data_IF_620665496976
#
_entry.id   IF_620665496976
#
_cell.length_a   1.000
_cell.length_b   1.000
_cell.length_c   1.000
_cell.angle_alpha   90.00
_cell.angle_beta   90.00
_cell.angle_gamma   90.00
#
_symmetry.space_group_name_H-M   'P 1'
#
loop_
_entity.id
_entity.type
_entity.pdbx_description
1 polymer ?
#
# COMPACT_ATOMS: atom_id res chain seq x y z
N UNK A 1 14.85 23.25 -39.94
CA UNK A 1 14.48 22.48 -38.28
C UNK A 1 14.36 21.44 -38.04
N UNK A 2 15.30 20.59 -37.87
CA UNK A 2 15.12 19.15 -37.99
C UNK A 2 14.10 18.71 -36.47
N UNK A 3 12.78 18.70 -36.75
CA UNK A 3 11.52 18.01 -36.48
C UNK A 3 11.30 16.65 -36.44
N UNK A 4 11.65 15.65 -35.12
CA UNK A 4 11.32 13.97 -35.80
C UNK A 4 9.56 14.04 -35.40
N UNK A 5 9.39 12.62 -35.82
CA UNK A 5 8.23 11.74 -35.28
C UNK A 5 7.91 12.31 -33.87
N UNK A 6 8.80 12.05 -33.34
CA UNK A 6 8.37 12.10 -31.19
C UNK A 6 8.26 13.67 -31.32
N UNK A 7 8.68 14.67 -31.90
CA UNK A 7 8.60 16.20 -31.73
C UNK A 7 6.66 16.53 -31.84
N UNK A 8 6.16 15.48 -32.40
CA UNK A 8 4.29 15.71 -32.64
C UNK A 8 3.81 15.03 -31.40
N UNK A 9 2.93 15.30 -31.66
CA UNK A 9 1.51 14.78 -30.80
C UNK A 9 0.21 15.17 -31.62
N UNK A 10 -0.79 13.83 -30.95
CA UNK A 10 -2.26 13.96 -31.83
C UNK A 10 -2.77 14.36 -30.98
N UNK A 11 -3.55 15.11 -31.97
CA UNK A 11 -5.15 15.84 -30.94
C UNK A 11 -6.41 14.90 -30.64
N UNK A 12 -6.60 14.42 -29.48
CA UNK A 12 -7.48 13.69 -29.22
C UNK A 12 -9.45 14.23 -30.10
N UNK A 13 -9.31 15.56 -30.41
CA UNK A 13 -10.76 15.54 -31.06
C UNK A 13 -10.75 15.71 -32.73
N UNK A 14 -9.97 16.18 -33.20
CA UNK A 14 -9.37 16.07 -34.85
C UNK A 14 -8.26 15.51 -35.49
N UNK A 15 -7.96 14.51 -34.36
CA UNK A 15 -7.03 13.74 -34.66
C UNK A 15 -5.42 13.76 -35.84
N UNK A 16 -5.04 15.02 -35.96
CA UNK A 16 -4.57 15.79 -36.40
C UNK A 16 -3.58 15.85 -35.79
N UNK A 17 -1.81 15.65 -36.00
CA UNK A 17 -0.47 16.00 -35.39
C UNK A 17 0.02 17.37 -35.39
N UNK A 18 0.01 17.90 -34.24
CA UNK A 18 0.71 18.89 -33.99
C UNK A 18 2.28 18.80 -33.13
N UNK A 19 2.79 19.89 -33.07
CA UNK A 19 4.28 20.23 -32.84
C UNK A 19 4.03 20.11 -30.93
N UNK A 20 4.75 19.91 -30.01
CA UNK A 20 4.44 19.68 -28.91
C UNK A 20 4.37 21.27 -28.22
N UNK A 21 5.55 21.94 -29.22
CA UNK A 21 5.12 23.65 -28.72
C UNK A 21 3.82 24.03 -28.60
N UNK A 22 3.24 23.50 -29.84
CA UNK A 22 2.21 24.23 -30.55
C UNK A 22 0.72 23.86 -29.68
N UNK A 23 0.95 22.23 -29.55
CA UNK A 23 -0.67 21.55 -29.79
C UNK A 23 -1.47 21.73 -28.71
N UNK A 24 -0.99 22.73 -27.11
CA UNK A 24 -1.54 23.16 -26.42
C UNK A 24 -2.15 24.40 -26.48
N UNK A 25 -1.88 24.98 -27.57
CA UNK A 25 -2.74 26.57 -27.74
C UNK A 25 -3.88 25.44 -29.03
N UNK A 26 -3.48 24.79 -30.00
CA UNK A 26 -4.33 24.25 -30.61
C UNK A 26 -5.52 23.64 -29.88
N UNK A 27 -5.16 22.63 -28.79
CA UNK A 27 -6.39 22.25 -27.85
C UNK A 27 -6.91 22.93 -27.25
N UNK A 28 -6.69 24.56 -27.24
CA UNK A 28 -8.13 25.24 -26.69
C UNK A 28 -9.11 25.58 -27.37
N UNK A 29 -8.49 25.64 -28.67
CA UNK A 29 -9.17 26.29 -29.83
C UNK A 29 -10.06 24.98 -30.09
N UNK A 30 -9.58 23.97 -30.64
CA UNK A 30 -10.25 22.79 -30.86
C UNK A 30 -11.22 22.02 -30.26
N UNK A 31 -11.09 22.43 -28.96
CA UNK A 31 -11.97 21.52 -27.86
C UNK A 31 -13.02 22.76 -27.60
N UNK A 32 -13.05 24.23 -28.05
CA UNK A 32 -13.37 25.47 -26.84
C UNK A 32 -13.34 25.04 -25.97
N UNK A 33 -12.23 25.48 -25.21
CA UNK A 33 -11.74 24.96 -23.91
C UNK A 33 -11.27 26.20 -23.16
N UNK A 34 -11.45 26.85 -22.03
CA UNK A 34 -10.99 27.72 -20.94
C UNK A 34 -9.63 27.41 -20.62
N UNK A 35 -8.92 26.35 -21.38
CA UNK A 35 -7.59 25.96 -20.78
C UNK A 35 -7.72 24.96 -19.50
N UNK A 36 -8.74 24.90 -18.24
CA UNK A 36 -8.24 24.19 -17.43
C UNK A 36 -8.33 22.57 -17.97
N UNK A 37 -7.84 21.86 -16.72
CA UNK A 37 -8.11 20.31 -17.15
C UNK A 37 -7.46 19.76 -18.42
N UNK A 38 -5.96 20.18 -19.37
CA UNK A 38 -5.93 20.59 -20.22
C UNK A 38 -4.58 19.03 -20.42
N UNK A 39 -4.45 18.59 -19.14
CA UNK A 39 -3.90 17.33 -19.30
C UNK A 39 -4.74 16.39 -19.50
N UNK A 40 -6.03 15.89 -19.25
CA UNK A 40 -7.42 15.38 -19.36
C UNK A 40 -7.42 15.47 -20.96
N UNK A 41 -7.17 16.55 -21.74
CA UNK A 41 -7.11 16.35 -23.55
C UNK A 41 -6.25 15.45 -23.85
N UNK A 42 -5.23 16.17 -23.42
CA UNK A 42 -3.71 15.25 -24.12
C UNK A 42 -3.80 13.82 -23.80
N UNK A 43 -4.20 13.82 -22.82
CA UNK A 43 -4.09 11.84 -22.62
C UNK A 43 -5.40 11.49 -23.91
N UNK A 44 -6.20 12.02 -24.42
CA UNK A 44 -7.47 11.13 -25.60
C UNK A 44 -6.39 11.01 -26.82
N UNK A 45 -5.34 12.57 -27.31
CA UNK A 45 -4.41 12.52 -28.06
C UNK A 45 -3.66 11.18 -27.84
N UNK A 46 -3.23 10.85 -26.75
CA UNK A 46 -2.35 9.69 -26.49
C UNK A 46 -2.67 8.07 -26.67
N UNK A 47 -4.03 7.87 -26.07
CA UNK A 47 -4.99 6.84 -26.64
C UNK A 47 -4.99 6.99 -27.64
N UNK A 48 -5.35 7.45 -28.84
CA UNK A 48 -5.34 7.61 -30.49
C UNK A 48 -4.47 6.89 -30.80
N UNK A 49 -3.13 7.40 -30.48
CA UNK A 49 -1.85 7.29 -30.86
C UNK A 49 -1.09 6.07 -30.60
N UNK A 50 -1.72 5.32 -29.32
CA UNK A 50 -1.77 3.80 -28.98
C UNK A 50 -0.21 3.43 -28.80
N UNK A 51 0.43 4.24 -28.46
CA UNK A 51 2.39 4.08 -28.87
C UNK A 51 2.87 3.06 -27.56
N UNK A 52 2.54 2.11 -27.57
CA UNK A 52 3.51 0.82 -26.78
C UNK A 52 3.43 -0.43 -27.47
N UNK A 53 3.88 -1.64 -26.81
CA UNK A 53 4.14 -3.23 -27.50
C UNK A 53 3.13 -3.26 -27.58
N UNK A 54 2.91 -3.94 -28.95
CA UNK A 54 1.95 -5.21 -29.60
C UNK A 54 1.11 -5.23 -28.34
N UNK A 55 1.77 -6.26 -27.86
CA UNK A 55 1.18 -7.42 -25.90
C UNK A 55 0.10 -6.36 -25.17
N UNK A 56 0.21 -5.03 -25.58
CA UNK A 56 0.08 -4.19 -24.26
C UNK A 56 -1.50 -4.41 -24.60
N UNK A 57 -2.50 -4.56 -23.45
CA UNK A 57 -4.13 -4.75 -23.33
C UNK A 57 -4.58 -3.76 -23.22
N UNK A 58 -5.82 -3.81 -23.70
CA UNK A 58 -6.56 -2.45 -23.85
C UNK A 58 -6.82 -1.95 -22.62
N UNK A 59 -6.64 -2.07 -21.40
CA UNK A 59 -6.63 -1.20 -20.14
C UNK A 59 -5.10 -0.67 -19.91
N UNK A 60 -3.96 -1.55 -20.46
CA UNK A 60 -2.67 -0.78 -20.48
C UNK A 60 -2.81 0.64 -21.62
N UNK A 61 -3.31 0.24 -22.54
CA UNK A 61 -3.43 1.24 -23.74
C UNK A 61 -4.21 2.48 -23.21
N UNK A 62 -5.46 2.27 -22.74
CA UNK A 62 -6.29 3.18 -22.38
C UNK A 62 -6.60 3.52 -21.19
N UNK A 63 -6.11 2.99 -19.78
CA UNK A 63 -6.68 3.83 -18.61
C UNK A 63 -4.86 3.52 -17.93
N UNK A 64 -3.82 3.20 -18.59
CA UNK A 64 -2.61 3.28 -17.90
C UNK A 64 -1.51 3.83 -18.42
N UNK A 65 -1.16 3.89 -19.46
CA UNK A 65 0.05 4.56 -20.55
C UNK A 65 -0.20 5.76 -20.58
N UNK A 66 -1.31 6.36 -20.84
CA UNK A 66 -1.71 7.77 -21.65
C UNK A 66 -1.85 8.74 -20.31
N UNK A 67 -1.86 8.20 -19.47
CA UNK A 67 -1.76 8.96 -17.92
C UNK A 67 -0.67 9.07 -17.35
N UNK A 68 0.36 8.50 -18.33
CA UNK A 68 1.82 9.01 -17.54
C UNK A 68 2.37 9.92 -18.20
N UNK A 69 3.64 10.67 -17.60
CA UNK A 69 4.05 11.68 -18.25
C UNK A 69 4.60 10.66 -19.45
N UNK A 70 4.87 12.14 -20.40
CA UNK A 70 5.88 11.28 -22.43
C UNK A 70 7.19 12.31 -21.87
N UNK A 71 7.97 11.43 -21.16
CA UNK A 71 9.33 11.52 -20.77
C UNK A 71 10.00 10.28 -21.02
N UNK A 72 11.47 10.70 -20.77
CA UNK A 72 12.52 9.44 -21.68
C UNK A 72 12.01 8.26 -20.37
N UNK A 73 11.60 8.17 -19.25
CA UNK A 73 10.73 7.28 -18.52
C UNK A 73 10.21 6.11 -19.52
N UNK A 74 8.80 6.97 -19.40
CA UNK A 74 8.33 6.33 -20.08
C UNK A 74 8.67 6.11 -21.53
N UNK A 75 9.70 6.55 -22.08
CA UNK A 75 9.72 6.08 -23.52
C UNK A 75 10.81 4.72 -23.62
N UNK A 76 11.51 5.17 -22.68
CA UNK A 76 12.76 4.04 -22.41
C UNK A 76 11.94 2.17 -22.68
N UNK A 77 10.23 2.06 -21.58
CA UNK A 77 9.67 1.05 -21.47
C UNK A 77 8.43 0.78 -22.55
N UNK A 78 8.69 1.47 -22.95
CA UNK A 78 6.65 1.68 -23.44
C UNK A 78 6.76 0.26 -24.40
N UNK A 79 8.06 -0.03 -25.18
CA UNK A 79 8.40 -1.37 -25.89
C UNK A 79 8.87 -2.29 -25.21
N UNK A 80 9.26 -2.48 -24.11
CA UNK A 80 9.59 -3.43 -23.38
C UNK A 80 8.97 -4.54 -23.26
N UNK A 81 9.11 -5.54 -24.01
CA UNK A 81 7.93 -6.46 -23.99
C UNK A 81 8.01 -7.30 -22.23
N UNK A 82 8.74 -7.56 -21.50
CA UNK A 82 8.82 -7.81 -19.66
C UNK A 82 8.35 -6.84 -18.89
N UNK A 83 8.00 -5.28 -19.21
CA UNK A 83 7.67 -4.67 -18.57
C UNK A 83 5.73 -4.45 -19.15
N UNK A 84 6.05 -4.97 -20.63
CA UNK A 84 4.23 -4.85 -20.56
C UNK A 84 3.40 -5.75 -19.99
N UNK A 85 4.29 -7.40 -20.21
CA UNK A 85 3.76 -8.54 -19.80
C UNK A 85 3.16 -8.04 -18.04
N UNK A 86 4.32 -7.11 -17.09
CA UNK A 86 3.80 -6.67 -15.80
C UNK A 86 2.87 -6.39 -16.22
N UNK A 87 2.81 -5.07 -16.62
CA UNK A 87 1.99 -4.00 -16.76
C UNK A 87 0.27 -4.55 -17.28
N UNK A 88 0.20 -5.95 -17.96
CA UNK A 88 -1.21 -6.15 -18.21
C UNK A 88 -1.59 -6.98 -16.84
N UNK A 89 -0.19 -7.54 -16.20
CA UNK A 89 -1.13 -8.69 -15.01
C UNK A 89 -1.39 -7.42 -13.86
N UNK A 90 -0.74 -6.37 -14.55
CA UNK A 90 -1.19 -5.72 -12.89
C UNK A 90 -2.21 -5.18 -13.11
N UNK A 91 -2.66 -4.50 -14.83
CA UNK A 91 -4.04 -3.89 -15.02
C UNK A 91 -5.24 -5.19 -15.02
N UNK A 92 -4.83 -6.51 -14.81
CA UNK A 92 -5.99 -7.35 -14.63
C UNK A 92 -6.10 -7.63 -13.50
N UNK A 93 -4.69 -7.87 -12.67
CA UNK A 93 -4.94 -7.52 -10.57
C UNK A 93 -6.13 -6.37 -10.22
N UNK A 94 -5.87 -5.21 -10.51
CA UNK A 94 -6.27 -4.08 -10.04
C UNK A 94 -7.29 -3.60 -11.24
N UNK A 95 -7.57 -3.70 -12.12
CA UNK A 95 -8.59 -3.17 -12.85
C UNK A 95 -10.26 -2.95 -12.59
N UNK A 96 -10.70 -4.00 -11.47
CA UNK A 96 -12.03 -3.61 -10.95
C UNK A 96 -11.98 -2.64 -9.76
N UNK A 97 -10.81 -1.72 -9.29
CA UNK A 97 -10.66 -0.91 -8.47
C UNK A 97 -10.08 0.13 -8.62
N UNK A 98 -10.44 1.30 -9.53
CA UNK A 98 -10.05 2.51 -10.47
C UNK A 98 -9.08 3.35 -9.65
N UNK A 99 -9.09 3.15 -8.71
CA UNK A 99 -7.54 4.13 -8.14
C UNK A 99 -6.67 2.99 -7.75
N UNK A 100 -6.60 1.93 -8.22
CA UNK A 100 -5.55 0.63 -8.06
C UNK A 100 -4.13 1.36 -9.39
N UNK A 101 -4.64 2.02 -10.26
CA UNK A 101 -3.91 1.91 -11.54
C UNK A 101 -2.93 2.92 -10.91
N UNK A 102 -2.66 3.93 -9.98
CA UNK A 102 -1.53 4.76 -9.22
C UNK A 102 -0.41 4.19 -9.17
N UNK A 103 -0.82 3.70 -8.51
CA UNK A 103 0.42 2.57 -7.94
C UNK A 103 1.50 1.82 -8.87
N UNK A 104 0.31 1.00 -10.73
CA UNK A 104 1.36 0.32 -11.21
C UNK A 104 1.99 1.32 -12.02
N UNK A 105 1.12 2.43 -12.46
CA UNK A 105 2.21 3.50 -13.15
C UNK A 105 3.67 3.67 -12.41
N UNK A 106 3.45 4.35 -10.98
CA UNK A 106 4.34 4.27 -9.95
C UNK A 106 5.60 3.37 -10.60
N UNK A 107 5.12 1.77 -10.12
CA UNK A 107 6.20 1.10 -10.71
C UNK A 107 6.60 0.78 -11.42
N UNK A 108 6.05 1.05 -12.90
CA UNK A 108 6.24 1.07 -14.25
C UNK A 108 7.16 2.09 -14.38
N UNK A 109 6.99 3.46 -13.85
CA UNK A 109 8.03 4.63 -13.71
C UNK A 109 9.54 4.23 -13.05
N UNK A 110 9.47 3.13 -12.07
CA UNK A 110 10.21 3.08 -11.52
C UNK A 110 11.52 1.81 -12.28
N UNK A 111 11.03 0.95 -12.92
CA UNK A 111 11.49 0.12 -14.40
C UNK A 111 11.95 1.26 -15.17
N UNK A 112 11.18 1.91 -15.40
CA UNK A 112 12.13 3.05 -16.41
C UNK A 112 13.57 3.96 -15.96
N UNK A 113 13.44 4.34 -14.84
CA UNK A 113 14.12 4.90 -14.08
C UNK A 113 15.55 3.98 -13.61
N UNK A 114 15.26 2.96 -13.82
CA UNK A 114 16.41 1.64 -13.49
C UNK A 114 16.82 1.24 -14.87
N UNK A 115 16.17 1.16 -16.28
CA UNK A 115 16.79 0.57 -17.30
C UNK A 115 17.48 1.78 -17.81
N UNK A 116 17.10 3.28 -17.56
CA UNK A 116 18.26 3.77 -17.79
C UNK A 116 19.60 3.90 -17.37
N UNK A 117 19.72 4.07 -16.10
CA UNK A 117 20.15 3.98 -15.13
C UNK A 117 21.38 2.81 -15.40
N UNK A 118 20.80 1.64 -15.73
CA UNK A 118 21.83 0.50 -15.78
C UNK A 118 22.35 0.53 -17.54
N UNK A 119 21.86 1.03 -18.50
CA UNK A 119 22.26 0.87 -19.56
C UNK A 119 23.54 2.47 -19.48
N UNK A 120 23.27 2.92 -18.55
CA UNK A 120 24.90 3.65 -18.34
C UNK A 120 26.03 3.28 -17.87
N UNK A 121 25.73 1.96 -16.94
CA UNK A 121 26.69 1.23 -16.09
C UNK A 121 27.18 0.26 -16.98
N UNK A 122 26.06 -0.74 -17.92
CA UNK A 122 26.21 -1.81 -18.61
C UNK A 122 25.42 -1.54 -19.66
N UNK A 123 26.31 -1.43 -20.96
CA UNK A 123 25.49 -0.82 -22.69
C UNK A 123 24.96 -2.67 -23.17
N UNK A 124 25.65 -3.56 -22.70
CA UNK A 124 25.03 -4.85 -23.04
C UNK A 124 23.57 -4.96 -23.08
N UNK A 125 23.24 -4.19 -22.07
CA UNK A 125 21.57 -4.50 -21.40
C UNK A 125 20.85 -3.51 -22.21
N UNK A 126 20.21 -4.30 -22.87
CA UNK A 126 18.67 -3.79 -23.89
C UNK A 126 17.09 -3.64 -23.26
N UNK A 127 16.72 -4.65 -22.76
CA UNK A 127 16.04 -4.76 -22.05
C UNK A 127 15.58 -5.19 -20.59
N UNK A 128 14.12 -5.19 -19.89
CA UNK A 128 14.31 -5.74 -18.48
C UNK A 128 14.56 -7.51 -18.87
N UNK A 129 14.16 -8.28 -19.85
CA UNK A 129 14.74 -9.66 -19.67
C UNK A 129 16.64 -9.72 -19.71
N UNK A 130 17.14 -9.12 -20.19
CA UNK A 130 18.72 -9.34 -19.76
C UNK A 130 18.96 -9.12 -18.66
N UNK A 131 18.52 -7.86 -17.36
CA UNK A 131 18.69 -8.55 -16.18
C UNK A 131 19.04 -8.95 -15.22
N UNK A 132 17.89 -10.43 -15.70
CA UNK A 132 17.56 -11.03 -14.80
C UNK A 132 18.38 -12.56 -15.05
N UNK A 133 20.13 -12.05 -15.76
CA UNK A 133 21.33 -13.20 -15.46
C UNK A 133 21.50 -12.66 -14.62
N UNK A 134 22.19 -14.04 -13.86
CA UNK A 134 23.57 -13.97 -12.90
C UNK A 134 24.69 -13.22 -13.01
N UNK A 135 25.50 -13.30 -14.99
CA UNK A 135 26.37 -12.08 -14.55
C UNK A 135 26.11 -10.65 -14.53
N UNK A 136 25.18 -9.96 -14.32
CA UNK A 136 24.41 -8.95 -14.22
C UNK A 136 24.24 -8.67 -13.08
N UNK A 137 23.93 -9.42 -11.89
CA UNK A 137 23.68 -9.05 -10.63
C UNK A 137 24.50 -8.34 -10.31
N UNK A 138 25.46 -8.05 -9.84
CA UNK A 138 26.30 -6.93 -9.33
C UNK A 138 25.93 -5.65 -10.21
N UNK A 139 25.54 -5.53 -11.52
CA UNK A 139 25.53 -4.07 -11.90
C UNK A 139 24.30 -3.47 -11.53
N UNK A 140 22.87 -4.85 -11.20
CA UNK A 140 21.65 -4.48 -10.68
C UNK A 140 21.72 -4.08 -9.05
N UNK A 141 22.72 -4.27 -8.56
CA UNK A 141 22.52 -4.13 -7.11
C UNK A 141 22.88 -2.59 -7.21
N UNK A 142 24.61 -2.48 -7.84
CA UNK A 142 24.52 -1.04 -8.01
C UNK A 142 23.97 -0.32 -8.77
N UNK A 143 22.84 -0.24 -9.24
CA UNK A 143 21.54 0.67 -10.13
C UNK A 143 20.94 0.54 -9.02
N UNK A 144 20.34 -0.63 -8.46
CA UNK A 144 19.28 -0.03 -7.25
C UNK A 144 20.39 1.16 -6.20
N UNK A 145 21.29 0.99 -5.84
CA UNK A 145 21.97 2.15 -4.95
C UNK A 145 21.68 3.20 -5.47
N UNK A 146 22.59 3.68 -6.47
CA UNK A 146 22.73 4.55 -7.67
C UNK A 146 21.14 4.94 -7.26
N UNK A 147 20.12 4.72 -7.79
CA UNK A 147 19.00 4.97 -8.22
C UNK A 147 18.08 5.54 -6.83
N UNK A 148 18.45 5.06 -5.60
CA UNK A 148 17.79 4.90 -4.13
C UNK A 148 18.78 5.68 -4.00
N UNK A 149 19.94 6.74 -4.09
CA UNK A 149 20.65 7.47 -3.60
C UNK A 149 21.17 6.93 -2.30
N UNK A 150 21.54 5.93 -2.25
CA UNK A 150 23.29 5.18 -1.46
C UNK A 150 23.74 6.30 -1.22
N UNK A 151 24.68 6.43 -0.05
CA UNK A 151 25.70 7.30 0.31
C UNK A 151 26.47 6.33 1.04
N UNK A 152 27.39 6.14 0.31
CA UNK A 152 29.05 5.39 0.60
C UNK A 152 29.49 5.73 2.11
N UNK A 153 29.11 6.92 2.59
CA UNK A 153 30.24 7.75 3.77
C UNK A 153 28.90 7.74 5.10
N UNK A 154 27.69 8.10 5.04
CA UNK A 154 26.54 7.77 5.99
C UNK A 154 25.79 6.39 5.62
N UNK A 155 26.18 5.61 5.34
CA UNK A 155 25.91 4.39 4.45
C UNK A 155 24.14 4.17 4.93
N UNK A 156 23.29 5.44 3.93
CA UNK A 156 22.32 5.96 3.87
C UNK A 156 21.34 5.69 2.92
N UNK A 157 20.47 5.47 2.82
CA UNK A 157 19.99 5.89 1.20
C UNK A 157 18.66 7.51 1.67
N UNK A 158 18.81 8.04 0.22
CA UNK A 158 17.94 9.04 0.18
C UNK A 158 16.59 8.52 -0.04
N UNK A 159 16.40 7.49 -0.86
CA UNK A 159 14.80 6.62 -0.96
C UNK A 159 15.05 5.42 -0.47
N UNK A 160 14.91 5.33 0.82
CA UNK A 160 14.85 3.91 1.62
C UNK A 160 13.65 2.99 1.28
N UNK A 161 12.57 3.72 1.17
CA UNK A 161 11.00 3.09 0.73
C UNK A 161 11.23 2.45 -0.48
N UNK A 162 11.84 2.96 -1.81
CA UNK A 162 12.05 2.78 -3.16
C UNK A 162 13.28 1.72 -3.04
N UNK A 163 14.46 1.86 -2.23
CA UNK A 163 15.47 0.39 -2.15
C UNK A 163 14.64 -0.27 -1.71
N UNK A 164 13.88 -0.73 -0.62
CA UNK A 164 13.06 -1.68 -0.20
C UNK A 164 11.95 -2.31 -1.33
N UNK A 165 11.50 -1.90 -2.08
CA UNK A 165 10.57 -1.72 -2.74
C UNK A 165 10.91 -2.10 -3.90
N UNK A 166 12.26 -2.13 -4.68
CA UNK A 166 12.77 -2.39 -5.92
C UNK A 166 13.34 -4.39 -5.56
N UNK A 167 13.41 -4.66 -4.70
CA UNK A 167 13.57 -5.86 -4.24
C UNK A 167 12.19 -6.79 -4.65
N UNK A 168 11.23 -6.31 -4.25
CA UNK A 168 9.40 -6.54 -4.10
C UNK A 168 9.68 -7.15 -6.11
N UNK A 169 9.99 -5.79 -6.79
CA UNK A 169 9.87 -5.49 -8.19
C UNK A 169 10.69 -5.97 -8.74
N UNK A 170 11.64 -6.38 -8.98
CA UNK A 170 13.29 -7.10 -9.56
C UNK A 170 12.55 -8.76 -9.43
N UNK A 171 11.79 -9.29 -7.87
CA UNK A 171 11.65 -10.43 -7.86
C UNK A 171 10.00 -10.82 -8.93
N UNK A 172 9.20 -10.41 -8.85
CA UNK A 172 8.25 -9.93 -9.56
C UNK A 172 8.37 -10.40 -10.96
N UNK A 173 9.23 -9.32 -11.66
CA UNK A 173 9.33 -9.49 -13.06
C UNK A 173 10.32 -10.46 -13.51
N UNK A 174 11.30 -11.21 -12.61
CA UNK A 174 12.55 -12.02 -12.72
C UNK A 174 10.81 -13.43 -13.20
N UNK A 175 10.03 -13.20 -11.98
CA UNK A 175 9.65 -14.76 -11.99
C UNK A 175 8.23 -14.38 -13.07
N UNK A 176 7.86 -13.29 -13.76
CA UNK A 176 7.20 -13.35 -14.91
C UNK A 176 7.78 -13.89 -16.14
N UNK A 177 9.14 -13.58 -16.14
CA UNK A 177 9.66 -13.92 -17.11
C UNK A 177 10.24 -15.41 -17.39
N UNK A 178 10.59 -16.14 -15.90
CA UNK A 178 10.80 -17.26 -15.94
C UNK A 178 9.38 -17.81 -16.54
N UNK A 179 8.33 -17.76 -16.00
CA UNK A 179 7.27 -18.31 -16.64
C UNK A 179 6.92 -18.31 -18.14
N UNK A 180 7.15 -16.84 -18.43
CA UNK A 180 7.24 -16.94 -20.59
C UNK A 180 7.99 -17.91 -20.49
N UNK A 181 9.35 -18.20 -20.21
CA UNK A 181 10.53 -19.32 -20.41
C UNK A 181 9.90 -20.65 -20.57
N UNK A 182 9.56 -20.70 -19.13
CA UNK A 182 8.50 -21.97 -19.40
C UNK A 182 7.72 -22.45 -20.47
N UNK A 183 6.59 -21.11 -20.38
CA UNK A 183 5.70 -21.56 -21.59
C UNK A 183 6.34 -21.67 -23.20
N UNK A 184 7.34 -21.25 -23.50
CA UNK A 184 7.95 -20.93 -24.87
C UNK A 184 9.13 -22.29 -24.78
N UNK A 185 9.33 -23.19 -23.64
CA UNK A 185 10.24 -23.99 -23.38
C UNK A 185 11.57 -24.13 -23.24
N UNK A 186 12.21 -22.83 -23.07
CA UNK A 186 13.65 -22.62 -23.49
C UNK A 186 13.89 -22.66 -21.62
N UNK A 187 14.65 -24.13 -21.14
CA UNK A 187 15.20 -24.63 -19.87
C UNK A 187 16.65 -23.79 -19.58
N UNK A 188 17.06 -23.70 -20.64
CA UNK A 188 18.74 -22.78 -19.86
C UNK A 188 18.29 -21.23 -19.66
N UNK A 189 17.55 -20.42 -20.41
CA UNK A 189 17.45 -19.17 -19.98
C UNK A 189 16.70 -18.82 -18.66
N UNK A 190 16.02 -19.85 -19.06
CA UNK A 190 14.96 -20.14 -17.10
C UNK A 190 15.76 -20.61 -16.38
N UNK A 191 16.50 -21.35 -16.04
CA UNK A 191 17.58 -21.99 -15.02
C UNK A 191 18.59 -20.49 -14.93
N UNK A 192 19.22 -19.56 -15.83
CA UNK A 192 19.91 -18.49 -15.74
C UNK A 192 18.53 -18.22 -14.51
N UNK A 193 17.62 -17.23 -15.20
CA UNK A 193 16.78 -16.55 -13.90
C UNK A 193 16.38 -17.02 -12.74
N UNK A 194 16.32 -18.44 -12.43
CA UNK A 194 16.25 -19.12 -11.68
C UNK A 194 17.06 -18.83 -10.55
N UNK A 195 18.43 -18.77 -11.34
CA UNK A 195 19.66 -18.73 -10.45
C UNK A 195 19.97 -17.12 -10.02
N UNK A 196 19.08 -16.41 -11.54
CA UNK A 196 19.19 -14.53 -10.25
C UNK A 196 18.10 -14.28 -9.26
N UNK A 197 17.26 -15.04 -9.22
CA UNK A 197 16.02 -15.27 -8.10
C UNK A 197 16.75 -15.45 -6.89
N UNK A 198 17.18 -16.67 -6.96
CA UNK A 198 18.29 -17.47 -5.57
C UNK A 198 19.03 -15.93 -5.26
N UNK A 199 19.90 -15.63 -6.07
CA UNK A 199 20.62 -14.38 -5.52
C UNK A 199 20.18 -13.87 -4.79
N UNK A 200 19.30 -12.90 -5.34
CA UNK A 200 18.55 -11.95 -5.15
C UNK A 200 17.62 -12.04 -3.15
N UNK A 201 17.12 -13.29 -3.52
CA UNK A 201 16.75 -13.95 -2.11
C UNK A 201 17.46 -13.76 -0.99
N UNK A 202 19.04 -14.11 -1.57
CA UNK A 202 20.05 -14.38 0.11
C UNK A 202 20.27 -12.91 -0.03
N UNK A 203 21.06 -12.31 -0.61
CA UNK A 203 22.06 -11.01 -0.89
C UNK A 203 21.24 -10.23 -0.60
N UNK A 204 20.11 -9.72 -1.44
CA UNK A 204 19.22 -8.51 -0.91
C UNK A 204 18.96 -7.87 0.21
N UNK A 205 18.52 -9.10 0.99
CA UNK A 205 17.84 -9.03 2.30
C UNK A 205 19.29 -8.28 3.07
N UNK A 206 20.23 -8.64 2.80
CA UNK A 206 22.05 -8.30 3.92
C UNK A 206 22.39 -7.35 3.07
N UNK A 207 22.62 -6.62 1.85
CA UNK A 207 23.14 -5.92 1.16
C UNK A 207 22.28 -4.56 0.75
N UNK A 208 21.17 -4.76 0.84
CA UNK A 208 20.14 -3.55 0.75
C UNK A 208 18.78 -3.30 2.07
N UNK A 209 18.60 -4.40 1.98
CA UNK A 209 17.33 -4.46 3.06
C UNK A 209 17.64 -3.98 4.63
N UNK A 210 19.09 -4.30 5.12
CA UNK A 210 18.80 -3.90 6.20
C UNK A 210 19.32 -2.75 6.29
N UNK A 211 20.07 -1.77 5.66
CA UNK A 211 20.94 -0.31 5.26
C UNK A 211 19.29 -0.05 4.89
N UNK A 212 18.50 -0.58 4.73
CA UNK A 212 17.06 0.51 4.29
C UNK A 212 16.26 0.36 5.63
N UNK A 213 16.15 -0.78 6.45
CA UNK A 213 15.63 -0.78 7.96
C UNK A 213 16.31 0.68 8.86
N UNK A 214 17.54 0.52 8.45
CA UNK A 214 18.41 1.72 9.54
C UNK A 214 18.03 2.58 8.93
N UNK A 215 18.44 3.05 8.07
CA UNK A 215 17.79 4.41 7.17
C UNK A 215 16.62 5.44 7.82
N UNK A 216 15.34 3.99 7.48
CA UNK A 216 14.20 4.44 7.95
C UNK A 216 13.46 4.33 9.48
N UNK A 217 14.35 3.80 10.02
CA UNK A 217 14.59 4.04 11.73
C UNK A 217 15.13 5.45 12.48
N UNK A 218 16.52 5.57 11.33
CA UNK A 218 16.71 6.94 11.60
C UNK A 218 15.79 8.38 11.37
N UNK A 219 15.27 7.93 10.27
CA UNK A 219 14.23 8.88 9.70
C UNK A 219 12.88 9.22 10.36
N UNK A 220 12.57 8.21 10.83
CA UNK A 220 11.31 8.13 11.74
C UNK A 220 11.86 8.72 13.32
N UNK A 221 13.16 8.76 13.39
CA UNK A 221 13.63 9.17 14.80
C UNK A 221 13.47 10.69 15.09
N UNK A 222 13.85 11.44 13.58
CA UNK A 222 14.43 12.29 13.04
C UNK A 222 13.11 13.12 12.93
N UNK A 223 12.17 12.43 12.36
CA UNK A 223 10.87 12.92 11.90
C UNK A 223 9.94 13.47 13.29
N UNK A 224 9.99 14.55 13.01
CA UNK A 224 8.75 15.82 14.03
C UNK A 224 7.72 15.80 13.43
N UNK A 225 6.80 15.19 14.12
CA UNK A 225 4.96 15.34 13.46
C UNK A 225 4.16 16.17 14.67
N UNK A 226 4.06 17.51 14.10
CA UNK A 226 3.33 18.21 14.28
C UNK A 226 1.82 18.06 14.41
N UNK A 227 1.10 18.08 15.56
CA UNK A 227 -0.51 17.66 15.93
C UNK A 227 -1.23 18.83 15.54
N UNK A 228 -2.76 18.84 15.12
CA UNK A 228 -3.57 20.16 15.13
C UNK A 228 -3.68 19.93 16.31
N UNK A 229 -3.83 21.69 16.77
CA UNK A 229 -4.55 22.22 17.93
C UNK A 229 -5.89 21.64 17.54
N UNK A 230 -6.40 21.37 18.99
CA UNK A 230 -7.37 21.01 18.88
C UNK A 230 -9.07 22.10 18.81
N UNK A 231 -9.03 23.58 18.62
CA UNK A 231 -9.46 24.24 18.36
C UNK A 231 -9.31 24.19 17.04
N UNK A 232 -8.37 23.86 15.82
CA UNK A 232 -8.55 23.84 14.34
C UNK A 232 -9.33 22.65 14.03
N UNK A 233 -9.40 21.49 14.84
CA UNK A 233 -10.12 20.30 14.78
C UNK A 233 -11.75 20.76 14.98
N UNK A 234 -12.30 21.80 16.09
CA UNK A 234 -13.55 21.90 16.54
C UNK A 234 -14.14 22.78 15.41
N UNK A 235 -13.01 23.80 14.48
CA UNK A 235 -13.32 25.03 13.39
C UNK A 235 -13.53 23.78 12.10
N UNK A 236 -13.10 22.70 11.89
CA UNK A 236 -13.46 21.65 11.04
C UNK A 236 -14.47 21.07 11.01
N UNK A 237 -14.56 20.81 12.07
CA UNK A 237 -16.12 19.86 12.34
C UNK A 237 -17.37 20.88 12.31
N UNK A 238 -16.91 22.02 13.03
CA UNK A 238 -18.41 23.14 12.79
C UNK A 238 -18.41 23.37 11.58
N UNK A 239 -17.60 23.48 10.75
CA UNK A 239 -17.35 23.91 9.47
C UNK A 239 -18.24 22.53 8.43
N UNK A 240 -17.77 21.45 8.68
CA UNK A 240 -18.51 20.84 7.60
C UNK A 240 -20.03 20.39 8.63
N UNK A 241 -20.18 20.15 9.51
CA UNK A 241 -21.42 20.47 9.93
C UNK A 241 -22.61 21.44 9.53
N UNK A 242 -22.19 22.36 9.54
CA UNK A 242 -22.83 23.89 9.32
C UNK A 242 -22.98 23.62 7.33
N UNK A 243 -21.99 23.50 6.70
CA UNK A 243 -22.52 23.04 5.36
C UNK A 243 -23.14 22.10 4.79
N UNK A 244 -22.69 20.67 5.58
CA UNK A 244 -23.56 19.78 5.63
C UNK A 244 -25.33 20.35 5.63
N UNK A 245 -25.71 20.74 6.60
CA UNK A 245 -27.00 21.35 7.20
C UNK A 245 -27.58 22.11 5.76
N UNK A 246 -26.96 22.66 5.23
CA UNK A 246 -27.11 23.80 4.33
C UNK A 246 -26.99 23.43 3.33
N UNK A 247 -26.87 22.29 2.65
CA UNK A 247 -26.70 21.32 1.64
C UNK A 247 -27.94 20.44 1.54
N UNK A 248 -28.04 19.89 3.20
CA UNK A 248 -29.53 19.05 3.31
C UNK A 248 -30.58 19.76 3.45
N UNK A 249 -30.85 20.77 3.80
CA UNK A 249 -31.94 21.81 4.07
C UNK A 249 -32.38 22.33 2.15
N UNK A 250 -31.33 22.25 1.29
CA UNK A 250 -31.10 22.68 0.00
C UNK A 250 -32.06 21.49 -0.87
N UNK A 251 -31.86 20.28 -0.24
CA UNK A 251 -32.09 18.87 -0.85
C UNK A 251 -33.44 18.71 -0.37
N UNK A 252 -33.79 19.26 0.74
CA UNK A 252 -35.56 18.77 1.01
C UNK A 252 -36.14 19.99 0.29
N UNK A 253 -36.08 20.61 -0.53
CA UNK A 253 -37.14 21.69 -1.26
C UNK A 253 -37.01 21.17 -2.90
N UNK A 254 -35.71 20.63 -3.29
CA UNK A 254 -35.83 20.16 -4.64
C UNK A 254 -34.46 19.36 -4.17
N UNK A 255 -33.91 17.95 -5.70
CA UNK A 255 -32.55 17.53 -6.04
C UNK A 255 -31.95 18.08 -7.10
N UNK A 256 -31.12 19.50 -7.05
CA UNK A 256 -30.44 19.53 -7.50
C UNK A 256 -28.95 18.70 -7.81
N UNK A 257 -28.27 18.33 -8.51
CA UNK A 257 -26.89 17.48 -8.22
C UNK A 257 -25.88 18.05 -7.82
N UNK A 258 -25.72 19.64 -8.36
CA UNK A 258 -25.17 20.22 -7.18
C UNK A 258 -25.02 20.30 -5.86
N UNK A 259 -25.96 20.44 -4.79
CA UNK A 259 -26.35 20.45 -3.80
C UNK A 259 -25.79 19.13 -3.22
N UNK A 260 -26.48 17.70 -3.86
CA UNK A 260 -26.59 16.55 -3.76
C UNK A 260 -24.87 15.92 -3.97
N UNK A 261 -24.58 16.55 -4.76
CA UNK A 261 -22.67 16.11 -4.59
C UNK A 261 -22.47 16.77 -3.59
N UNK A 262 -22.45 18.08 -3.43
CA UNK A 262 -21.88 19.25 -2.35
C UNK A 262 -22.09 18.29 -1.07
N UNK A 263 -23.95 17.88 -0.60
CA UNK A 263 -23.96 16.98 0.77
C UNK A 263 -23.08 15.76 0.93
N UNK A 264 -22.99 15.11 -0.51
CA UNK A 264 -22.27 13.55 -0.06
C UNK A 264 -20.73 14.20 0.13
N UNK A 265 -19.91 15.25 -0.46
CA UNK A 265 -18.38 15.43 0.10
C UNK A 265 -18.09 15.68 1.72
N UNK A 266 -19.35 16.29 1.70
CA UNK A 266 -19.57 16.83 3.19
C UNK A 266 -19.62 15.91 4.18
N UNK A 267 -20.53 14.93 4.10
CA UNK A 267 -20.88 13.41 4.76
C UNK A 267 -19.97 12.53 4.80
N UNK A 268 -19.10 11.96 3.62
CA UNK A 268 -17.81 12.03 3.01
C UNK A 268 -16.73 11.93 4.41
N UNK A 269 -16.47 13.06 4.49
CA UNK A 269 -15.75 14.10 5.54
C UNK A 269 -15.90 13.98 6.60
N UNK A 270 -17.39 14.10 7.56
CA UNK A 270 -18.21 14.11 8.42
C UNK A 270 -17.75 12.44 9.26
N UNK A 271 -17.88 11.29 7.93
CA UNK A 271 -17.70 10.03 8.06
C UNK A 271 -16.18 9.90 8.65
N UNK A 272 -15.29 10.61 7.46
CA UNK A 272 -13.89 10.52 8.01
C UNK A 272 -13.38 10.81 9.00
N UNK A 273 -13.66 12.01 9.72
CA UNK A 273 -13.66 12.76 10.91
C UNK A 273 -14.29 11.95 12.06
N UNK A 274 -15.51 11.75 12.14
CA UNK A 274 -15.76 11.00 13.04
C UNK A 274 -15.22 9.24 13.35
N UNK A 275 -15.28 8.85 12.57
CA UNK A 275 -14.41 7.21 12.33
C UNK A 275 -13.02 7.17 12.71
N UNK A 276 -12.30 8.31 12.15
CA UNK A 276 -11.26 8.40 11.80
C UNK A 276 -10.02 7.39 11.58
N UNK A 277 -11.16 6.70 10.40
CA UNK A 277 -10.58 5.46 9.74
C UNK A 277 -9.14 6.33 8.03
N UNK A 278 -8.81 5.48 7.48
CA UNK A 278 -7.78 5.42 6.34
C UNK A 278 -8.79 6.10 5.50
N UNK A 279 -8.68 7.21 4.52
CA UNK A 279 -9.42 7.89 3.38
C UNK A 279 -9.75 6.85 2.16
N UNK A 280 -9.07 5.57 2.02
CA UNK A 280 -9.05 4.80 1.55
C UNK A 280 -9.76 3.72 1.54
N UNK A 281 -10.30 3.11 3.15
CA UNK A 281 -11.37 2.48 3.54
C UNK A 281 -12.82 3.38 3.37
N UNK A 282 -12.77 4.51 3.88
CA UNK A 282 -14.02 5.17 3.76
C UNK A 282 -14.66 5.43 2.33
N UNK A 283 -13.61 5.40 1.65
CA UNK A 283 -13.87 5.67 -0.16
C UNK A 283 -14.26 4.59 -0.67
N UNK A 284 -13.96 3.68 0.11
CA UNK A 284 -14.40 2.27 -0.96
C UNK A 284 -15.87 1.79 0.18
N UNK A 285 -16.14 2.34 1.22
CA UNK A 285 -17.31 1.78 2.05
C UNK A 285 -18.54 1.85 0.68
N UNK A 286 -18.95 0.70 0.19
CA UNK A 286 -20.12 0.77 -0.30
C UNK A 286 -21.62 0.80 0.66
N UNK A 287 -22.86 1.21 0.45
CA UNK A 287 -23.90 1.48 0.69
C UNK A 287 -24.40 -0.01 1.54
N UNK A 288 -24.35 -1.19 0.67
CA UNK A 288 -24.43 -2.58 0.79
C UNK A 288 -23.40 -2.77 2.32
N UNK A 289 -22.40 -2.73 2.39
CA UNK A 289 -21.46 -2.55 3.65
C UNK A 289 -22.06 -1.78 4.95
N UNK A 290 -22.53 -0.67 4.79
CA UNK A 290 -23.23 -0.33 6.15
C UNK A 290 -24.37 -0.69 6.31
N UNK A 291 -25.22 -1.57 5.60
CA UNK A 291 -26.33 -2.46 5.54
C UNK A 291 -26.39 -3.45 6.43
N UNK A 292 -24.38 -4.47 5.84
CA UNK A 292 -23.96 -5.48 6.55
C UNK A 292 -23.61 -5.02 8.14
N UNK A 293 -23.34 -3.98 8.27
CA UNK A 293 -23.12 -3.77 9.60
C UNK A 293 -24.56 -2.87 10.08
N UNK A 294 -25.59 -2.83 9.90
CA UNK A 294 -26.72 -2.33 11.17
C UNK A 294 -27.34 -3.06 9.77
N UNK A 295 -28.23 -4.47 11.14
CA UNK A 295 -29.48 -4.71 10.40
C UNK A 295 -31.23 -3.77 10.53
N UNK A 296 -31.22 -2.68 9.82
CA UNK A 296 -32.14 -1.60 9.57
C UNK A 296 -32.58 -0.85 8.19
N UNK A 297 -33.81 -1.77 7.75
CA UNK A 297 -34.64 -1.17 7.09
C UNK A 297 -34.21 -0.98 5.36
N UNK A 298 -34.69 -1.69 4.45
CA UNK A 298 -34.29 -1.57 3.19
C UNK A 298 -35.63 -1.00 2.25
N UNK A 299 -35.80 0.04 2.73
CA UNK A 299 -36.64 0.71 2.08
C UNK A 299 -36.49 2.23 1.01
N UNK A 300 -35.70 2.99 2.40
CA UNK A 300 -35.54 4.52 1.98
C UNK A 300 -34.76 4.95 0.93
N UNK A 301 -33.43 4.04 0.59
CA UNK A 301 -32.10 4.89 -0.19
C UNK A 301 -32.53 4.64 -1.31
N UNK A 302 -33.36 3.39 -1.70
CA UNK A 302 -33.68 2.95 -3.45
C UNK A 302 -34.26 4.59 -4.68
N UNK A 303 -35.23 4.75 -3.78
CA UNK A 303 -35.58 6.01 -4.33
C UNK A 303 -35.10 6.85 -4.73
N UNK A 304 -34.46 7.59 -4.07
CA UNK A 304 -33.59 8.78 -4.15
C UNK A 304 -32.31 8.37 -5.42
N UNK A 305 -31.63 7.12 -4.86
CA UNK A 305 -30.75 7.03 -6.27
C UNK A 305 -31.43 6.71 -7.64
N UNK A 306 -32.41 5.57 -7.62
CA UNK A 306 -33.52 5.69 -9.03
C UNK A 306 -34.03 7.08 -9.38
N UNK A 307 -34.28 8.30 -8.67
CA UNK A 307 -34.32 9.33 -9.66
C UNK A 307 -33.28 10.30 -9.41
N UNK A 308 -32.05 10.04 -9.51
CA UNK A 308 -30.75 10.30 -10.20
C UNK A 308 -30.84 10.43 -11.95
N UNK A 309 -30.66 11.09 -12.67
CA UNK A 309 -30.44 11.41 -14.05
C UNK A 309 -29.21 10.51 -14.37
N UNK A 310 -29.03 9.55 -15.74
CA UNK A 310 -28.19 8.72 -16.01
C UNK A 310 -26.94 9.44 -15.99
N UNK A 311 -26.59 10.79 -16.60
CA UNK A 311 -25.40 11.33 -15.91
C UNK A 311 -24.96 11.51 -14.52
N UNK A 312 -26.42 11.86 -13.81
CA UNK A 312 -25.89 11.85 -12.32
C UNK A 312 -25.67 10.26 -11.62
N UNK A 313 -25.85 9.42 -11.91
CA UNK A 313 -26.09 7.90 -11.63
C UNK A 313 -24.43 7.19 -12.71
N UNK A 314 -23.80 8.22 -13.94
CA UNK A 314 -22.05 8.13 -14.23
C UNK A 314 -21.45 8.80 -13.30
N UNK A 315 -21.60 9.96 -12.68
CA UNK A 315 -21.21 10.95 -12.03
C UNK A 315 -20.93 10.18 -10.52
N UNK A 316 -21.62 9.71 -10.18
CA UNK A 316 -21.77 9.45 -8.81
C UNK A 316 -20.70 8.63 -8.29
N UNK A 317 -20.23 7.49 -9.58
CA UNK A 317 -19.33 6.84 -9.97
C UNK A 317 -17.86 7.31 -9.67
N UNK A 318 -18.13 8.82 -10.19
CA UNK A 318 -16.88 9.44 -10.07
C UNK A 318 -16.02 9.54 -8.21
N UNK A 319 -15.65 8.95 -7.43
CA UNK A 319 -15.46 9.51 -6.15
C UNK A 319 -14.44 10.35 -6.29
N UNK A 320 -14.75 11.47 -5.41
CA UNK A 320 -13.85 12.81 -4.74
C UNK A 320 -13.05 11.98 -4.02
N UNK A 321 -11.76 11.85 -3.86
CA UNK A 321 -10.95 11.52 -2.77
C UNK A 321 -11.13 12.27 -1.57
N UNK A 322 -11.52 11.90 -0.55
CA UNK A 322 -11.81 12.06 0.81
C UNK A 322 -10.50 13.10 1.20
N UNK A 323 -9.37 12.54 0.81
CA UNK A 323 -7.95 13.23 0.89
C UNK A 323 -7.85 14.41 0.60
N UNK A 324 -8.13 14.97 -1.16
CA UNK A 324 -8.05 15.67 -1.59
C UNK A 324 -9.55 17.10 -1.31
N UNK A 325 -10.36 16.04 -0.69
CA UNK A 325 -11.64 17.06 0.24
C UNK A 325 -11.25 17.66 1.86
N UNK A 326 -10.67 17.25 2.13
CA UNK A 326 -9.65 17.71 3.37
C UNK A 326 -9.12 18.44 3.15
N UNK A 327 -8.14 18.44 2.29
CA UNK A 327 -7.03 19.69 2.17
C UNK A 327 -8.05 20.75 2.08
N UNK A 328 -9.22 20.58 1.20
CA UNK A 328 -9.72 21.77 0.58
C UNK A 328 -10.31 21.87 1.64
N UNK A 329 -10.95 21.57 2.39
CA UNK A 329 -11.50 22.16 3.20
C UNK A 329 -11.22 22.56 4.90
N UNK A 330 -9.91 21.92 4.87
CA UNK A 330 -9.05 22.67 5.59
C UNK A 330 -8.53 23.97 5.81
N UNK A 331 -8.50 24.13 4.25
CA UNK A 331 -8.54 25.96 4.10
C UNK A 331 -9.71 27.20 4.18
N UNK A 332 -10.49 26.61 4.41
CA UNK A 332 -12.02 27.20 4.17
C UNK A 332 -13.03 27.02 5.64
N UNK A 333 -12.47 25.95 6.46
CA UNK A 333 -12.87 26.39 7.72
C UNK A 333 -12.07 27.22 8.68
N UNK A 334 -11.14 27.87 8.41
CA UNK A 334 -10.61 29.03 9.17
C UNK A 334 -9.80 28.57 10.24
N UNK A 335 -9.00 27.40 9.67
CA UNK A 335 -8.24 27.10 10.65
C UNK A 335 -6.57 27.71 10.51
N UNK A 336 -5.62 27.78 12.01
CA UNK A 336 -4.30 28.86 12.05
C UNK A 336 -3.83 27.64 11.25
N UNK A 337 -3.21 26.53 11.30
CA UNK A 337 -2.93 25.14 10.76
C UNK A 337 -3.52 24.47 10.30
N UNK A 338 -3.53 24.63 8.70
CA UNK A 338 -4.55 23.86 8.21
C UNK A 338 -4.14 22.68 7.40
N UNK A 339 -2.82 22.57 7.07
CA UNK A 339 -1.83 21.83 6.78
C UNK A 339 -2.28 20.43 7.15
N UNK A 340 -1.88 20.62 8.87
CA UNK A 340 -1.92 19.60 10.25
C UNK A 340 -3.22 18.87 9.97
N UNK A 341 -4.67 19.31 9.60
CA UNK A 341 -5.46 18.75 9.82
C UNK A 341 -5.84 17.59 8.10
N UNK A 342 -5.56 16.57 8.55
CA UNK A 342 -5.22 15.27 7.68
C UNK A 342 -5.74 14.28 8.55
N UNK A 343 -5.78 13.11 7.80
CA UNK A 343 -6.77 11.71 8.38
C UNK A 343 -5.71 11.26 9.32
N UNK A 344 -4.59 11.39 8.90
CA UNK A 344 -3.62 10.69 9.50
C UNK A 344 -3.02 11.29 10.77
N UNK A 345 -2.68 12.50 10.87
CA UNK A 345 -2.48 13.49 11.73
C UNK A 345 -3.98 13.35 12.58
N UNK A 346 -5.15 13.56 12.42
CA UNK A 346 -5.98 13.18 13.36
C UNK A 346 -5.79 11.77 14.15
N UNK A 347 -5.82 10.97 13.41
CA UNK A 347 -5.23 9.35 14.32
C UNK A 347 -4.69 9.61 15.44
N UNK A 348 -3.15 10.71 15.17
CA UNK A 348 -1.94 10.83 16.03
C UNK A 348 -2.53 11.20 17.03
N UNK A 349 -3.69 12.64 16.40
CA UNK A 349 -3.82 13.49 17.77
C UNK A 349 -4.78 12.24 19.08
N UNK A 350 -5.74 11.53 17.99
CA UNK A 350 -6.30 10.62 19.67
C UNK A 350 -5.60 9.65 20.39
N UNK A 351 -4.68 9.31 18.90
CA UNK A 351 -3.65 8.16 20.21
C UNK A 351 -3.05 9.08 21.48
N UNK A 352 -2.59 9.81 21.29
CA UNK A 352 -2.19 10.89 21.99
C UNK A 352 -3.23 12.07 23.03
N UNK A 353 -4.19 11.90 22.88
CA UNK A 353 -5.24 12.02 23.89
C UNK A 353 -5.85 11.03 25.04
N UNK A 354 -5.74 9.68 24.31
CA UNK A 354 -5.88 8.40 24.80
C UNK A 354 -5.02 7.88 25.80
N UNK A 355 -3.39 8.09 25.35
CA UNK A 355 -2.56 8.01 26.71
C UNK A 355 -2.69 9.19 27.32
N UNK A 356 -2.81 10.57 27.40
CA UNK A 356 -2.79 11.55 28.24
C UNK A 356 -4.15 11.44 29.14
N UNK A 357 -5.20 11.04 28.82
CA UNK A 357 -6.50 10.42 29.62
C UNK A 357 -6.31 9.12 30.28
N UNK A 358 -5.12 8.65 30.37
CA UNK A 358 -5.13 7.91 31.00
C UNK A 358 -6.05 6.35 30.87
N UNK A 359 -6.57 6.47 29.54
CA UNK A 359 -7.95 5.18 29.06
C UNK A 359 -7.20 3.88 29.17
N UNK A 360 -7.50 2.73 29.77
CA UNK A 360 -7.18 1.52 29.81
C UNK A 360 -7.26 0.93 28.66
N UNK A 361 -6.22 0.07 29.04
CA UNK A 361 -5.54 -0.49 27.40
C UNK A 361 -6.95 -1.62 27.40
N UNK A 362 -7.96 -2.20 27.68
CA UNK A 362 -9.17 -2.22 27.01
C UNK A 362 -9.78 -1.39 26.23
N UNK A 363 -9.95 -0.22 26.57
CA UNK A 363 -10.49 0.90 26.27
C UNK A 363 -9.64 1.40 24.93
N UNK A 364 -8.29 1.39 25.08
CA UNK A 364 -7.37 1.50 23.67
C UNK A 364 -7.49 0.25 22.57
N UNK A 365 -7.75 -0.53 23.32
CA UNK A 365 -8.12 -2.08 22.10
C UNK A 365 -9.63 -1.88 21.44
N UNK A 366 -10.19 -0.89 21.96
CA UNK A 366 -11.85 -1.17 21.90
C UNK A 366 -12.00 0.34 20.72
N UNK A 367 -11.17 1.51 20.92
CA UNK A 367 -10.50 2.64 20.08
C UNK A 367 -10.30 1.79 19.03
N UNK A 368 -9.23 0.80 18.91
CA UNK A 368 -8.23 0.82 18.06
C UNK A 368 -9.36 0.00 16.94
N UNK A 369 -9.87 -0.53 17.29
CA UNK A 369 -10.92 -1.44 16.99
C UNK A 369 -11.61 -0.71 15.65
N UNK A 370 -12.47 0.17 16.59
CA UNK A 370 -13.31 1.62 16.28
C UNK A 370 -12.91 2.23 14.58
N UNK A 371 -11.45 2.66 14.81
CA UNK A 371 -10.90 3.60 14.27
C UNK A 371 -10.13 3.13 12.74
N UNK A 372 -10.10 1.33 13.00
CA UNK A 372 -9.56 0.85 12.07
C UNK A 372 -8.06 0.15 12.70
N UNK A 373 -7.59 -1.08 12.64
CA UNK A 373 -6.33 -1.21 13.21
C UNK A 373 -5.36 -0.37 13.13
N UNK A 374 -4.72 -0.23 14.42
CA UNK A 374 -3.33 1.42 14.43
C UNK A 374 -3.58 2.33 14.90
N UNK A 375 -3.72 1.99 16.20
CA UNK A 375 -3.47 3.18 17.31
C UNK A 375 -2.82 2.68 18.33
N UNK A 376 -1.83 2.50 17.80
CA UNK A 376 -0.82 1.77 18.85
C UNK A 376 0.61 3.12 18.09
N UNK A 377 0.99 4.22 19.32
CA UNK A 377 1.78 4.90 19.37
C UNK A 377 3.22 3.99 19.63
N UNK A 378 3.92 4.11 18.15
CA UNK A 378 5.24 3.26 18.03
C UNK A 378 5.38 1.46 18.64
N UNK A 379 4.76 0.93 17.45
CA UNK A 379 4.84 -0.48 17.34
C UNK A 379 4.63 -0.53 16.13
N UNK A 380 5.88 -1.42 15.24
CA UNK A 380 6.11 -1.24 13.93
C UNK A 380 5.16 -1.93 12.89
N UNK A 381 4.41 -1.14 12.21
CA UNK A 381 3.46 -1.67 11.09
C UNK A 381 4.90 -2.51 9.85
N UNK A 382 5.49 -3.35 10.43
CA UNK A 382 6.13 -4.88 9.66
C UNK A 382 5.63 -5.81 9.91
N UNK A 383 4.14 -6.16 8.96
CA UNK A 383 3.40 -7.27 8.92
C UNK A 383 2.76 -7.17 7.61
N UNK A 384 2.21 -7.83 6.52
CA UNK A 384 2.69 -9.23 6.15
C UNK A 384 2.62 -9.73 4.48
N UNK A 385 4.14 -9.70 4.45
CA UNK A 385 4.42 -10.76 3.36
C UNK A 385 5.16 -12.29 4.34
N UNK A 386 4.72 -13.20 4.60
CA UNK A 386 5.15 -14.51 5.06
C UNK A 386 6.47 -14.65 4.17
N UNK A 387 7.78 -14.38 4.96
CA UNK A 387 8.65 -15.41 4.66
C UNK A 387 9.21 -16.20 5.82
N UNK A 388 9.15 -17.10 5.38
CA UNK A 388 9.57 -18.30 6.36
C UNK A 388 11.08 -18.06 6.91
N UNK A 389 11.60 -17.61 8.06
CA UNK A 389 12.90 -17.45 8.45
C UNK A 389 13.38 -18.80 8.01
N UNK A 390 14.05 -19.07 6.99
CA UNK A 390 15.35 -20.48 6.97
C UNK A 390 16.27 -19.80 7.82
N UNK A 391 16.53 -20.69 9.23
CA UNK A 391 17.55 -20.36 10.41
C UNK A 391 18.58 -20.79 9.33
N UNK A 392 19.75 -20.18 9.39
CA UNK A 392 21.15 -21.00 9.18
C UNK A 392 21.57 -21.47 9.90
N UNK A 393 21.96 -23.08 9.98
CA UNK A 393 22.35 -23.56 11.37
C UNK A 393 24.15 -23.04 11.86
N UNK A 394 24.47 -22.78 12.16
CA UNK A 394 25.68 -22.51 13.24
C UNK A 394 25.86 -23.97 13.12
N UNK A 395 27.76 -24.29 12.62
CA UNK A 395 28.93 -25.11 12.30
C UNK A 395 29.03 -25.63 14.01
N UNK A 396 28.56 -26.92 14.21
CA UNK A 396 29.59 -27.60 15.36
C UNK A 396 30.14 -28.39 14.85
N UNK A 397 31.11 -29.46 14.68
CA UNK A 397 32.50 -30.33 13.94
C UNK A 397 31.58 -31.77 15.00
N UNK A 398 31.74 -33.02 14.14
CA UNK A 398 32.21 -34.00 14.38
C UNK A 398 31.79 -34.77 15.42
N UNK A 399 30.75 -36.10 15.08
CA UNK A 399 31.25 -37.30 15.12
C UNK A 399 30.50 -38.63 14.15
N UNK A 400 31.42 -39.45 14.03
CA UNK A 400 30.73 -40.64 13.20
C UNK A 400 30.11 -41.77 14.01
N UNK A 401 29.33 -42.62 13.38
CA UNK A 401 28.98 -43.83 13.40
C UNK A 401 27.60 -44.34 12.73
N UNK A 402 27.63 -45.25 11.80
CA UNK A 402 27.18 -46.41 11.22
C UNK A 402 25.43 -46.89 11.97
N UNK A 403 24.57 -46.84 10.69
CA UNK A 403 23.87 -48.23 10.62
C UNK A 403 22.77 -48.37 10.22
N UNK A 404 21.71 -48.34 9.28
CA UNK A 404 20.74 -50.10 9.08
C UNK A 404 19.56 -49.51 9.83
N UNK A 405 18.13 -49.62 8.60
CA UNK A 405 17.52 -50.68 8.47
C UNK A 405 15.76 -50.45 8.72
N UNK A 406 14.86 -50.60 7.75
CA UNK A 406 13.85 -51.16 7.85
C UNK A 406 12.75 -49.75 7.73
N UNK A 407 11.48 -49.51 6.56
CA UNK A 407 10.12 -48.99 6.78
C UNK A 407 9.31 -49.96 7.69
N UNK A 408 8.15 -49.62 7.90
CA UNK A 408 7.14 -49.56 6.68
C UNK A 408 6.01 -48.09 6.16
N UNK A 409 5.67 -47.85 5.24
CA UNK A 409 4.12 -47.18 5.01
C UNK A 409 2.84 -46.76 5.59
N UNK A 410 2.12 -45.71 5.08
CA UNK A 410 0.61 -45.40 5.79
C UNK A 410 1.03 -44.06 6.57
N UNK A 411 0.20 -43.38 6.67
CA UNK A 411 -0.89 -42.84 6.10
C UNK A 411 -0.74 -41.44 5.92
N UNK A 412 -1.86 -41.40 4.75
CA UNK A 412 -2.55 -39.93 5.19
C UNK A 412 -3.15 -38.97 5.87
N UNK A 413 -2.42 -38.03 6.57
CA UNK A 413 -3.02 -37.30 7.66
C UNK A 413 -3.20 -35.71 7.22
N UNK A 414 -4.74 -35.66 6.76
CA UNK A 414 -5.56 -34.45 6.72
C UNK A 414 -5.16 -33.70 7.69
N UNK A 415 -4.54 -32.41 7.28
CA UNK A 415 -4.35 -31.22 8.37
C UNK A 415 -5.46 -30.42 8.23
N UNK A 416 -6.05 -30.45 9.23
CA UNK A 416 -7.42 -29.73 9.77
C UNK A 416 -6.74 -28.84 9.81
N UNK A 417 -6.59 -27.28 8.85
CA UNK A 417 -6.64 -25.57 9.59
C UNK A 417 -7.02 -25.55 10.89
N UNK A 418 -6.21 -25.49 11.39
CA UNK A 418 -6.59 -25.07 13.36
C UNK A 418 -6.15 -23.73 13.27
N UNK A 419 -7.64 -23.03 13.34
CA UNK A 419 -7.75 -21.19 13.45
C UNK A 419 -6.69 -21.08 14.34
N UNK A 420 -5.78 -20.26 14.35
CA UNK A 420 -5.26 -19.44 15.36
C UNK A 420 -6.10 -18.11 15.53
N UNK A 421 -7.14 -18.32 16.55
CA UNK A 421 -7.77 -17.19 17.06
C UNK A 421 -6.64 -16.66 18.44
N UNK A 422 -6.66 -15.57 18.74
CA UNK A 422 -6.08 -15.08 19.83
C UNK A 422 -7.29 -15.36 21.04
N UNK A 423 -6.80 -16.36 21.79
CA UNK A 423 -7.44 -16.67 23.07
C UNK A 423 -7.85 -15.89 23.74
N UNK A 424 -8.66 -14.85 24.24
CA UNK A 424 -8.62 -14.14 25.36
C UNK A 424 -8.60 -14.91 26.70
N UNK A 425 -7.69 -14.23 28.29
CA UNK A 425 -7.35 -14.53 28.93
C UNK A 425 -8.85 -14.52 29.88
N UNK A 426 -9.36 -15.65 30.81
CA UNK A 426 -10.47 -16.00 32.04
C UNK A 426 -10.24 -15.20 32.71
N UNK A 427 -11.25 -14.57 33.74
CA UNK A 427 -10.61 -13.91 35.07
C UNK A 427 -10.15 -14.96 35.87
N UNK A 428 -10.27 -16.33 35.95
CA UNK A 428 -10.04 -17.57 36.21
C UNK A 428 -8.30 -17.49 36.62
N UNK A 429 -7.78 -17.69 35.38
CA UNK A 429 -6.28 -17.60 34.93
C UNK A 429 -5.95 -16.74 35.23
N UNK A 430 -6.75 -15.46 35.03
CA UNK A 430 -5.64 -13.77 35.71
C UNK A 430 -5.89 -13.92 37.23
N UNK A 431 -6.91 -14.65 38.04
CA UNK A 431 -6.83 -14.51 39.78
C UNK A 431 -5.41 -15.23 40.16
N UNK A 432 -5.65 -16.70 39.40
CA UNK A 432 -4.56 -17.55 39.59
C UNK A 432 -3.05 -17.41 39.26
N UNK A 433 -2.79 -16.34 38.46
CA UNK A 433 -1.68 -16.38 37.77
C UNK A 433 -1.11 -14.92 39.06
N UNK A 434 -1.84 -13.97 38.80
CA UNK A 434 -1.57 -12.66 40.32
C UNK A 434 -1.26 -13.02 41.49
N UNK A 435 -2.24 -14.43 41.87
CA UNK A 435 -1.85 -14.93 43.44
C UNK A 435 -0.38 -15.82 43.31
N UNK A 436 0.04 -16.28 42.24
CA UNK A 436 1.34 -16.87 42.22
C UNK A 436 2.44 -16.02 42.09
N UNK A 437 2.48 -15.36 41.09
CA UNK A 437 3.44 -14.70 40.58
C UNK A 437 3.23 -12.79 40.97
N UNK A 438 2.31 -12.21 41.42
CA UNK A 438 1.64 -11.20 41.70
C UNK A 438 2.95 -10.28 42.90
N UNK A 439 3.52 -10.85 43.68
CA UNK A 439 4.42 -10.35 44.80
C UNK A 439 5.84 -10.07 44.43
N UNK A 440 6.00 -11.24 43.64
CA UNK A 440 7.27 -11.80 42.81
C UNK A 440 7.66 -10.48 41.44
N UNK A 441 6.96 -10.30 40.88
CA UNK A 441 6.71 -9.03 39.74
C UNK A 441 6.95 -8.01 40.54
N UNK A 442 6.22 -7.65 41.71
CA UNK A 442 6.27 -6.32 42.25
C UNK A 442 8.17 -6.24 43.04
N UNK A 443 8.46 -7.63 43.13
CA UNK A 443 10.18 -7.30 43.64
C UNK A 443 10.70 -7.03 42.42
N UNK A 444 10.20 -7.16 40.80
CA UNK A 444 11.12 -7.04 39.70
C UNK A 444 11.72 -8.34 39.50
N UNK A 445 11.51 -9.43 40.03
CA UNK A 445 11.59 -10.96 39.85
C UNK A 445 10.76 -11.64 38.64
N UNK A 446 11.47 -12.05 37.71
CA UNK A 446 10.60 -13.00 36.58
C UNK A 446 10.89 -14.26 36.96
N UNK A 447 9.41 -15.08 36.89
CA UNK A 447 10.20 -16.34 36.74
C UNK A 447 10.53 -16.97 36.01
N UNK A 448 11.50 -18.03 36.03
CA UNK A 448 12.28 -19.28 34.49
C UNK A 448 11.16 -19.36 34.15
N UNK A 449 11.75 -19.91 32.90
CA UNK A 449 10.62 -21.04 32.15
C UNK A 449 10.46 -22.33 32.64
N UNK A 450 10.95 -22.82 33.32
CA UNK A 450 10.55 -23.91 34.40
C UNK A 450 9.45 -23.72 35.56
N UNK A 451 9.64 -22.94 36.39
CA UNK A 451 8.53 -22.14 37.23
C UNK A 451 7.46 -22.16 36.40
N UNK A 452 7.40 -21.31 35.00
CA UNK A 452 6.41 -20.76 34.20
C UNK A 452 5.53 -22.38 33.69
N UNK A 453 6.28 -23.03 33.39
CA UNK A 453 6.22 -24.48 33.18
C UNK A 453 5.15 -25.39 34.30
N UNK A 454 5.82 -25.72 35.56
CA UNK A 454 5.35 -26.16 36.79
C UNK A 454 4.36 -25.33 36.93
N UNK A 455 4.15 -24.42 36.81
CA UNK A 455 2.71 -23.50 37.49
C UNK A 455 1.78 -23.49 36.58
N UNK A 456 1.66 -23.95 35.15
CA UNK A 456 0.94 -24.32 34.08
C UNK A 456 0.39 -25.92 34.20
N UNK A 457 1.51 -26.32 35.00
CA UNK A 457 1.12 -28.16 35.10
C UNK A 457 0.27 -28.11 36.17
N UNK A 458 0.58 -27.57 37.31
CA UNK A 458 -0.42 -27.52 38.54
C UNK A 458 -1.25 -26.64 38.41
N UNK A 459 -1.83 -26.00 37.90
CA UNK A 459 -3.44 -25.05 37.59
C UNK A 459 -3.76 -25.48 36.11
N UNK A 460 -5.02 -26.31 36.73
CA UNK A 460 -6.07 -27.48 36.00
C UNK A 460 -6.78 -25.93 34.91
N UNK A 461 -6.50 -24.88 35.46
CA UNK A 461 -7.23 -23.89 34.46
C UNK A 461 -6.15 -23.26 33.19
N UNK A 462 -4.95 -23.38 33.41
CA UNK A 462 -3.66 -22.87 32.55
C UNK A 462 -3.32 -24.40 31.63
N UNK A 463 -4.06 -25.04 31.70
CA UNK A 463 -3.55 -26.25 30.98
C UNK A 463 -3.58 -25.99 29.10
N UNK A 464 -4.49 -24.96 28.79
CA UNK A 464 -4.52 -24.60 27.44
C UNK A 464 -3.52 -23.85 26.88
N UNK A 465 -2.92 -23.53 27.95
CA UNK A 465 -1.69 -22.02 28.05
C UNK A 465 -0.35 -22.44 27.74
N UNK A 466 0.75 -21.97 26.80
CA UNK A 466 1.68 -22.02 26.62
C UNK A 466 3.08 -20.89 27.79
N UNK A 467 4.04 -21.58 27.71
CA UNK A 467 4.85 -21.00 28.49
C UNK A 467 5.38 -19.40 27.86
N UNK A 468 5.41 -19.41 26.30
CA UNK A 468 5.37 -18.33 26.09
C UNK A 468 4.23 -17.31 26.07
N UNK A 469 2.84 -17.93 26.08
CA UNK A 469 1.89 -17.15 26.23
C UNK A 469 1.77 -16.67 27.38
N UNK A 470 1.73 -17.35 28.79
CA UNK A 470 2.00 -17.21 30.01
C UNK A 470 3.40 -16.15 30.62
N UNK A 471 4.32 -15.78 29.81
CA UNK A 471 5.39 -15.18 29.92
C UNK A 471 4.74 -13.98 29.14
N UNK A 472 4.43 -13.71 27.46
CA UNK A 472 3.46 -12.33 27.36
C UNK A 472 2.44 -11.78 28.15
N UNK A 473 2.07 -12.35 29.30
CA UNK A 473 0.93 -11.70 29.76
C UNK A 473 1.09 -11.31 30.91
N UNK A 474 2.40 -12.00 31.56
CA UNK A 474 3.56 -11.19 32.64
C UNK A 474 4.09 -9.70 32.39
N UNK A 475 4.15 -9.99 31.15
CA UNK A 475 5.03 -8.50 30.79
C UNK A 475 3.77 -7.08 30.56
N UNK A 476 2.47 -7.52 30.27
CA UNK A 476 1.18 -6.79 30.17
C UNK A 476 0.54 -6.34 31.35
#
# INVERSE_FOLDING_TARGET
>A
MNKTAEDFQVCGKCKDHYARSVIRHHCRKCFDHDGKNQRVLMVQGRKIAAGVHPIASKDVRNKLYPYMNEDAVVKEIRYDELVMVYANQMAEKYGTQGQSYKQVRANLRLCGRFLIAIKQIDNRIKDFSDLFQPEFYDAVMRVVRVVTKYDEDTKLYGAPAVAFGYGTLLKKLAELLRNEYIKKKMSGKREEVDNFIKLLEVDYGISINRGVAETQAQNNRRKEVVLPPTEDIKKLHAFIKTERDKYYEKLTEKIPYVSWENLAKRTLLSFQIFNHRRPGEIERLFIEDFHSHLGLDHGSNQEAYDGLSEEGKKLSRKHSSACDLMREYSLKCGADAPETLRGTTLRKHIATKCIALNVTDGQVTDLANFTGQGLTPFEDESDDSSVKEHSIPRRKSNRARDNTGNGPSMSSSTTSNTSTGKQLWSDQERKTTLAAFGEELKLGRVPSGREMQEFIDKNSCMRARTVPQLRIWLWT
#
